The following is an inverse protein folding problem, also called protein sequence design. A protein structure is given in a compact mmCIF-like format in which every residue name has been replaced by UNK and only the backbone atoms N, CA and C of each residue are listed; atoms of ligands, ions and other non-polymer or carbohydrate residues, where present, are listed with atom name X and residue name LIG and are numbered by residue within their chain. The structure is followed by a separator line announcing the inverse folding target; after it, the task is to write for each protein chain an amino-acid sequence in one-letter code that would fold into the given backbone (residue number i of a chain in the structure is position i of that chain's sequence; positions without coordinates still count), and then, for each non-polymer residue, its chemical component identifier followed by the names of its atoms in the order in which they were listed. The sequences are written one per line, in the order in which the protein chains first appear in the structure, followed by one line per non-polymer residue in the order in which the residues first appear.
data_IF_590277536060
#
_entry.id   IF_590277536060
#
_cell.length_a   1.000
_cell.length_b   1.000
_cell.length_c   1.000
_cell.angle_alpha   90.00
_cell.angle_beta   90.00
_cell.angle_gamma   90.00
#
_symmetry.space_group_name_H-M   'P 1'
#
loop_
_entity.id
_entity.type
_entity.pdbx_description
1 polymer ?
#
# COMPACT_ATOMS: atom_id res chain seq x y z
N UNK A 1 3.37 -15.50 9.25
CA UNK A 1 3.98 -16.09 7.91
C UNK A 1 5.13 -15.42 7.59
N UNK A 2 6.19 -16.12 6.90
CA UNK A 2 7.47 -15.96 6.68
C UNK A 2 7.52 -15.29 5.28
N UNK A 3 7.56 -13.59 5.68
CA UNK A 3 7.33 -13.17 3.92
C UNK A 3 8.91 -12.71 3.52
N UNK A 4 9.98 -13.27 4.05
CA UNK A 4 11.53 -13.16 3.97
C UNK A 4 11.37 -14.29 2.60
N UNK A 5 10.88 -15.66 2.98
CA UNK A 5 10.76 -16.51 1.90
C UNK A 5 10.01 -16.44 0.84
N UNK A 6 9.20 -15.56 0.72
CA UNK A 6 8.04 -15.27 -0.53
C UNK A 6 8.88 -15.25 -1.74
N UNK A 7 7.93 -16.06 -2.96
CA UNK A 7 8.80 -15.47 -3.86
C UNK A 7 8.62 -14.44 -4.44
N UNK A 8 8.06 -13.25 -3.65
CA UNK A 8 8.08 -11.91 -3.96
C UNK A 8 9.24 -11.21 -3.80
N UNK A 9 10.02 -11.92 -2.45
CA UNK A 9 11.01 -11.63 -2.01
C UNK A 9 12.00 -12.41 -1.51
N UNK A 10 12.29 -13.38 -2.13
CA UNK A 10 13.42 -14.05 -1.84
C UNK A 10 14.53 -13.67 -2.03
N UNK A 11 14.48 -12.45 -2.94
CA UNK A 11 15.67 -11.91 -3.90
C UNK A 11 16.71 -12.91 -4.85
N UNK A 12 15.66 -13.82 -5.24
CA UNK A 12 15.73 -14.40 -6.49
C UNK A 12 15.61 -13.53 -8.18
N UNK A 13 16.12 -13.98 -9.01
CA UNK A 13 15.99 -13.22 -10.40
C UNK A 13 14.85 -13.11 -10.97
N UNK A 14 13.55 -13.95 -9.81
CA UNK A 14 12.38 -13.63 -10.79
C UNK A 14 11.32 -12.93 -9.71
N UNK A 15 12.56 -12.58 -8.11
CA UNK A 15 11.80 -11.54 -7.53
C UNK A 15 11.51 -10.51 -7.88
N UNK A 16 10.51 -9.79 -6.48
CA UNK A 16 10.32 -7.79 -6.55
C UNK A 16 12.20 -7.78 -6.32
N UNK A 17 12.77 -8.14 -5.68
CA UNK A 17 14.17 -8.27 -5.09
C UNK A 17 14.05 -8.42 -3.61
N UNK A 18 15.25 -9.00 -3.00
CA UNK A 18 15.18 -9.49 -1.13
C UNK A 18 14.86 -8.38 -0.51
N UNK A 19 15.48 -8.51 0.73
CA UNK A 19 15.65 -7.54 1.91
C UNK A 19 16.58 -6.76 1.62
N UNK A 20 16.66 -5.80 2.35
CA UNK A 20 17.88 -4.42 2.54
C UNK A 20 19.29 -5.26 3.24
N UNK A 21 20.22 -4.81 2.92
CA UNK A 21 21.58 -5.06 3.98
C UNK A 21 20.76 -4.84 5.40
N UNK A 22 21.36 -5.45 6.58
CA UNK A 22 21.13 -4.56 8.05
C UNK A 22 21.65 -3.10 7.99
N UNK A 23 20.58 -2.33 8.14
CA UNK A 23 20.83 -0.77 9.02
C UNK A 23 20.39 -0.54 10.18
N UNK A 24 21.12 -0.31 11.25
CA UNK A 24 20.47 0.03 12.56
C UNK A 24 19.93 1.11 12.72
N UNK A 25 18.72 0.79 12.82
CA UNK A 25 17.55 2.00 13.29
C UNK A 25 16.06 1.34 14.72
N UNK A 26 15.47 2.49 15.02
CA UNK A 26 14.36 2.28 16.22
C UNK A 26 13.47 1.44 16.03
N UNK A 27 13.65 0.97 14.76
CA UNK A 27 11.87 0.48 13.94
C UNK A 27 11.17 1.62 12.99
N UNK A 28 10.23 0.87 12.51
CA UNK A 28 9.39 1.82 11.42
C UNK A 28 8.12 2.28 11.64
N UNK A 29 7.79 3.62 11.77
CA UNK A 29 7.04 4.35 12.36
C UNK A 29 6.26 4.02 11.24
N UNK A 30 5.29 3.32 11.49
CA UNK A 30 3.94 3.18 10.57
C UNK A 30 2.87 3.80 10.53
N UNK A 31 2.35 4.56 11.58
CA UNK A 31 1.74 5.19 12.11
C UNK A 31 1.90 6.03 13.45
N UNK A 32 0.97 7.26 14.05
CA UNK A 32 1.32 7.86 14.68
C UNK A 32 0.90 7.06 16.35
N UNK A 33 0.55 6.17 15.79
CA UNK A 33 0.47 4.92 17.15
C UNK A 33 1.08 3.47 17.35
N UNK A 34 1.73 3.36 15.98
CA UNK A 34 2.56 2.31 16.07
C UNK A 34 3.71 2.58 15.23
N UNK A 35 4.56 1.46 16.07
CA UNK A 35 6.01 1.07 15.55
C UNK A 35 6.19 -0.20 14.84
N UNK A 36 6.47 -0.45 13.96
CA UNK A 36 6.88 -1.96 13.48
C UNK A 36 8.47 -2.11 14.16
N UNK A 37 8.44 -2.99 14.77
CA UNK A 37 10.42 -3.60 15.71
C UNK A 37 11.00 -3.42 14.22
N UNK A 38 12.21 -2.99 14.41
CA UNK A 38 12.97 -2.80 13.13
C UNK A 38 13.84 -4.75 13.40
N UNK A 39 13.66 -5.14 11.55
CA UNK A 39 13.98 -6.56 11.15
C UNK A 39 15.26 -6.33 10.90
N UNK A 40 15.59 -7.67 9.90
CA UNK A 40 17.24 -7.72 9.74
C UNK A 40 17.55 -6.62 8.75
N UNK A 41 17.13 -6.32 7.78
CA UNK A 41 16.94 -5.27 6.36
C UNK A 41 17.04 -4.06 7.32
N UNK A 42 16.49 -2.96 6.56
CA UNK A 42 16.41 -1.41 6.73
C UNK A 42 17.55 -0.56 5.48
N UNK A 43 18.44 -1.21 5.24
CA UNK A 43 19.67 -0.63 3.99
C UNK A 43 19.06 -1.20 3.06
N UNK A 44 19.67 -0.66 1.57
CA UNK A 44 19.36 -1.39 0.66
C UNK A 44 19.46 -2.32 0.12
N UNK A 45 19.08 -3.09 -1.05
CA UNK A 45 18.25 -4.25 -1.32
C UNK A 45 19.79 -4.85 -1.85
N UNK A 46 19.74 -6.04 -1.41
CA UNK A 46 20.83 -6.62 -1.79
C UNK A 46 21.28 -7.91 -2.99
N UNK A 47 19.83 -8.27 -3.42
CA UNK A 47 19.74 -8.93 -4.42
C UNK A 47 18.30 -9.00 -5.23
N UNK A 48 18.30 -10.17 -6.44
CA UNK A 48 17.67 -9.90 -7.46
C UNK A 48 17.69 -8.48 -8.22
N UNK A 49 16.49 -8.45 -9.22
CA UNK A 49 16.33 -7.47 -10.65
C UNK A 49 16.78 -6.57 -10.35
N UNK A 50 16.03 -5.60 -9.14
CA UNK A 50 15.54 -4.01 -8.62
C UNK A 50 17.19 -3.80 -7.80
N UNK A 51 18.14 -4.76 -7.26
CA UNK A 51 19.01 -4.28 -6.58
C UNK A 51 19.83 -3.19 -6.85
N UNK A 52 19.63 -2.61 -8.17
CA UNK A 52 20.80 -1.56 -9.12
C UNK A 52 19.53 -0.54 -9.39
N UNK A 53 18.62 -0.88 -8.73
CA UNK A 53 17.06 -0.15 -9.26
C UNK A 53 17.75 1.57 -8.18
N UNK A 54 17.46 2.80 -9.04
CA UNK A 54 17.41 3.93 -9.07
C UNK A 54 16.03 4.77 -8.20
N UNK A 55 15.81 5.09 -6.69
CA UNK A 55 14.86 5.57 -5.99
C UNK A 55 14.65 7.00 -6.54
N UNK A 56 13.77 8.17 -7.49
CA UNK A 56 14.04 9.57 -7.55
C UNK A 56 13.70 10.64 -6.97
N UNK A 57 12.71 10.17 -6.16
CA UNK A 57 11.44 10.81 -5.78
C UNK A 57 11.71 11.06 -4.30
N UNK A 58 11.29 11.98 -3.47
CA UNK A 58 10.83 11.10 -1.90
C UNK A 58 12.37 11.42 -1.13
N UNK A 59 12.22 10.94 -0.27
CA UNK A 59 11.05 10.48 0.65
C UNK A 59 10.62 11.69 1.19
N UNK A 60 9.24 11.89 1.36
CA UNK A 60 8.27 12.84 1.67
C UNK A 60 8.40 12.88 3.46
N UNK A 61 7.64 11.76 3.98
CA UNK A 61 7.84 11.48 5.12
C UNK A 61 8.64 10.16 5.29
N UNK A 62 9.53 10.13 5.84
CA UNK A 62 10.02 8.65 5.68
C UNK A 62 10.00 7.97 6.95
N UNK A 63 9.56 6.80 7.55
CA UNK A 63 9.13 5.83 8.97
C UNK A 63 10.70 5.75 9.47
N UNK A 64 11.60 5.79 8.93
CA UNK A 64 12.64 4.90 9.62
C UNK A 64 13.95 6.25 10.06
N UNK A 65 14.20 6.03 11.04
CA UNK A 65 15.77 6.77 11.56
C UNK A 65 17.03 7.11 10.77
N UNK A 66 17.40 8.64 10.85
CA UNK A 66 18.74 8.28 9.47
C UNK A 66 18.26 8.23 8.10
N UNK A 67 16.95 8.82 7.61
CA UNK A 67 16.22 8.72 6.28
C UNK A 67 15.32 10.25 6.63
N UNK A 68 16.31 11.27 5.84
CA UNK A 68 15.83 12.25 5.50
C UNK A 68 14.77 12.53 4.72
N UNK A 69 13.59 13.69 5.43
CA UNK A 69 13.01 14.14 3.71
C UNK A 69 13.59 15.20 2.76
N UNK A 70 13.03 14.86 1.54
CA UNK A 70 13.85 15.41 0.09
C UNK A 70 13.23 16.81 0.99
N UNK A 71 14.02 18.11 0.80
CA UNK A 71 13.69 19.24 0.96
C UNK A 71 12.55 19.82 0.13
N UNK A 72 12.83 19.12 -1.43
CA UNK A 72 11.82 19.43 -2.58
C UNK A 72 11.20 18.67 -2.35
N UNK A 73 9.96 18.77 -2.80
CA UNK A 73 8.44 17.31 -2.50
C UNK A 73 8.55 16.61 -4.31
N UNK A 74 8.93 17.27 -5.33
CA UNK A 74 9.33 16.55 -6.55
C UNK A 74 10.73 16.49 -7.11
N UNK A 75 11.30 16.67 -6.00
CA UNK A 75 13.17 17.06 -6.33
C UNK A 75 13.71 15.47 -6.81
N UNK A 76 14.54 15.89 -7.50
CA UNK A 76 15.50 14.89 -7.89
C UNK A 76 16.62 13.94 -6.65
N UNK A 77 16.11 13.17 -5.94
CA UNK A 77 16.92 12.50 -5.12
C UNK A 77 17.16 11.20 -5.13
N UNK A 78 17.94 10.70 -6.01
CA UNK A 78 18.42 9.21 -6.31
C UNK A 78 19.11 8.91 -5.45
N UNK A 79 18.70 7.82 -5.10
CA UNK A 79 19.15 6.45 -3.83
C UNK A 79 18.61 5.01 -4.26
N UNK A 80 19.71 3.95 -3.44
CA UNK A 80 19.23 2.94 -3.84
C UNK A 80 17.48 2.42 -3.52
N UNK A 81 16.90 1.79 -3.78
CA UNK A 81 15.38 1.03 -3.22
C UNK A 81 16.24 0.08 -1.66
N UNK A 82 15.32 0.62 -0.69
CA UNK A 82 15.80 -0.12 0.43
C UNK A 82 14.51 -0.61 1.30
N UNK A 83 14.53 -2.20 1.79
CA UNK A 83 13.41 -2.57 2.74
C UNK A 83 13.94 -3.16 3.96
N UNK A 84 12.64 -3.50 4.69
CA UNK A 84 12.94 -3.83 6.32
C UNK A 84 11.70 -4.77 6.37
N UNK A 85 11.89 -6.26 5.52
CA UNK A 85 10.74 -6.46 5.41
C UNK A 85 10.27 -7.72 7.05
N UNK A 86 9.18 -7.09 7.17
CA UNK A 86 8.71 -6.75 8.63
C UNK A 86 7.77 -8.55 8.77
N UNK A 87 8.06 -9.61 9.53
CA UNK A 87 7.69 -10.65 9.99
C UNK A 87 6.25 -10.68 11.10
N UNK A 88 6.77 -9.30 11.51
CA UNK A 88 5.94 -8.56 12.80
C UNK A 88 4.31 -8.16 11.51
N UNK A 89 5.08 -7.31 11.18
CA UNK A 89 3.49 -6.50 10.46
C UNK A 89 2.58 -7.83 9.49
N UNK A 90 3.79 -8.82 9.17
CA UNK A 90 2.64 -9.80 8.10
C UNK A 90 2.37 -10.64 9.04
N UNK A 91 2.79 -10.63 10.46
CA UNK A 91 1.49 -11.86 11.14
C UNK A 91 0.78 -11.31 12.09
N UNK A 92 0.65 -10.27 12.22
CA UNK A 92 -0.48 -9.04 12.72
C UNK A 92 -1.73 -9.01 11.94
N UNK A 93 -1.64 -8.19 10.63
CA UNK A 93 -2.41 -7.65 9.94
C UNK A 93 -2.75 -8.20 8.24
N UNK A 94 -1.98 -9.30 8.02
CA UNK A 94 -2.22 -9.60 6.78
C UNK A 94 -2.54 -11.40 6.37
N UNK A 95 -2.83 -11.76 7.41
CA UNK A 95 -2.77 -13.41 7.32
C UNK A 95 -3.99 -13.27 6.46
N UNK A 96 -4.42 -14.60 5.88
CA UNK A 96 -5.80 -15.59 5.30
C UNK A 96 -6.67 -15.03 6.70
N UNK A 97 -7.01 -14.89 7.76
CA UNK A 97 -7.68 -14.83 8.39
C UNK A 97 -8.23 -13.58 8.29
N UNK A 98 -7.49 -12.15 8.43
CA UNK A 98 -7.55 -10.78 8.45
C UNK A 98 -8.28 -10.42 6.92
N UNK A 99 -7.99 -11.12 5.91
CA UNK A 99 -8.06 -11.10 4.52
C UNK A 99 -9.58 -11.50 4.80
N UNK A 100 -10.08 -13.08 5.20
CA UNK A 100 -11.38 -13.48 5.01
C UNK A 100 -12.35 -12.40 5.97
N UNK A 101 -11.82 -12.10 6.45
CA UNK A 101 -12.34 -10.82 8.26
C UNK A 101 -12.76 -9.93 7.49
N UNK A 102 -12.02 -9.22 6.75
CA UNK A 102 -12.45 -7.87 5.74
C UNK A 102 -13.27 -8.14 4.56
N UNK A 103 -13.55 -9.44 4.30
CA UNK A 103 -14.44 -9.49 3.52
C UNK A 103 -15.96 -10.27 3.60
N UNK A 104 -15.82 -10.44 4.93
CA UNK A 104 -16.92 -11.48 5.28
C UNK A 104 -17.49 -10.30 6.31
N UNK A 105 -16.85 -10.06 7.27
CA UNK A 105 -17.44 -8.97 8.39
C UNK A 105 -18.03 -7.63 7.80
N UNK A 106 -17.87 -6.88 7.11
CA UNK A 106 -18.14 -5.36 6.19
C UNK A 106 -19.20 -5.59 5.34
N UNK A 107 -19.76 -5.08 5.95
CA UNK A 107 -21.54 -4.36 4.93
C UNK A 107 -21.52 -3.50 3.79
N UNK A 108 -20.71 -2.52 4.35
CA UNK A 108 -21.18 -1.34 2.99
C UNK A 108 -19.40 -0.74 2.83
N UNK A 109 -19.41 0.22 2.08
CA UNK A 109 -17.93 0.37 1.03
C UNK A 109 -17.09 1.32 2.40
N UNK A 110 -18.21 1.83 3.32
CA UNK A 110 -17.37 3.02 4.59
C UNK A 110 -16.84 2.26 4.94
N UNK A 111 -17.30 1.08 5.72
CA UNK A 111 -16.61 0.09 6.49
C UNK A 111 -15.45 -0.34 5.97
N UNK A 112 -15.92 -1.26 5.28
CA UNK A 112 -14.82 -2.29 4.16
C UNK A 112 -13.58 -1.10 3.54
N UNK A 113 -13.68 -0.13 2.88
CA UNK A 113 -12.70 0.69 2.94
C UNK A 113 -11.72 1.10 4.36
N UNK A 114 -12.54 1.37 5.48
CA UNK A 114 -11.79 1.56 6.55
C UNK A 114 -11.44 0.63 7.66
N UNK A 115 -11.38 -0.54 7.77
CA UNK A 115 -11.19 -1.77 8.21
C UNK A 115 -10.45 -1.71 7.39
N UNK A 116 -10.26 -2.20 5.79
CA UNK A 116 -8.96 -2.13 4.83
C UNK A 116 -7.51 -1.34 5.00
N UNK A 117 -7.98 -0.05 5.42
CA UNK A 117 -6.86 0.71 5.32
C UNK A 117 -6.23 1.10 6.55
N UNK A 118 -7.13 0.48 7.52
CA UNK A 118 -7.07 0.22 9.23
C UNK A 118 -7.48 1.47 10.38
N UNK A 119 -7.89 1.57 12.17
CA UNK A 119 -8.01 1.57 12.51
C UNK A 119 -7.01 2.23 13.44
N UNK A 120 -5.82 3.31 13.55
CA UNK A 120 -4.63 3.31 13.96
C UNK A 120 -4.61 3.81 15.55
N UNK A 121 -6.02 4.07 15.72
CA UNK A 121 -6.36 4.43 17.57
C UNK A 121 -6.64 3.14 18.00
N UNK A 122 -6.95 2.60 17.54
CA UNK A 122 -7.09 0.99 18.00
C UNK A 122 -5.69 0.16 17.68
N UNK A 123 -5.15 0.63 17.39
CA UNK A 123 -3.51 -0.41 17.07
C UNK A 123 -3.72 -1.44 15.35
N UNK A 124 -4.85 -0.90 14.87
CA UNK A 124 -4.91 -1.71 13.72
C UNK A 124 -4.55 -1.17 12.55
N UNK A 125 -3.76 -1.88 11.85
CA UNK A 125 -3.00 -1.79 10.71
C UNK A 125 -3.97 -1.82 9.38
N UNK A 126 -5.14 -2.93 9.57
CA UNK A 126 -5.37 -3.12 8.10
C UNK A 126 -4.70 -4.18 7.15
N UNK A 127 -4.69 -4.96 6.04
CA UNK A 127 -4.37 -5.61 5.75
C UNK A 127 -3.84 -4.25 4.24
N UNK A 128 -4.35 -3.03 3.79
CA UNK A 128 -3.59 -2.03 3.33
C UNK A 128 -2.13 -1.76 3.76
N UNK A 129 -2.94 -0.97 4.92
CA UNK A 129 -1.32 -0.41 5.72
C UNK A 129 -0.29 -1.42 6.33
N UNK A 130 -0.87 -2.65 6.74
CA UNK A 130 0.06 -3.63 7.15
C UNK A 130 0.89 -4.40 6.07
N UNK A 131 0.29 -4.46 5.23
CA UNK A 131 0.94 -4.53 3.96
C UNK A 131 2.05 -3.85 3.28
N UNK A 132 1.95 -2.57 3.32
CA UNK A 132 3.10 -1.59 2.97
C UNK A 132 4.36 -1.54 4.07
N UNK A 133 3.40 -1.99 5.09
CA UNK A 133 4.76 -2.05 6.45
C UNK A 133 5.40 -3.64 6.78
N UNK A 134 4.95 -4.33 5.83
CA UNK A 134 5.46 -5.57 5.48
C UNK A 134 6.89 -5.51 4.83
N UNK A 135 6.70 -4.54 4.11
CA UNK A 135 7.85 -4.53 2.64
C UNK A 135 8.77 -3.29 3.75
N UNK A 136 8.18 -2.05 4.59
CA UNK A 136 8.56 -1.17 5.25
C UNK A 136 9.99 -0.46 3.74
N UNK A 137 11.19 0.18 4.47
CA UNK A 137 12.63 0.51 4.41
C UNK A 137 12.05 2.03 3.11
N UNK A 138 12.58 2.10 1.98
CA UNK A 138 12.25 3.57 1.43
C UNK A 138 12.27 2.95 0.07
N UNK A 139 11.08 3.24 -0.63
CA UNK A 139 10.07 4.26 -0.28
C UNK A 139 8.87 3.55 0.05
N UNK A 140 9.21 2.03 0.47
CA UNK A 140 8.04 1.33 0.74
C UNK A 140 7.42 1.84 2.13
N UNK A 141 8.26 2.23 3.01
CA UNK A 141 7.45 3.04 4.23
C UNK A 141 7.21 4.16 4.03
N UNK A 142 6.76 5.07 3.37
CA UNK A 142 6.49 6.04 3.05
C UNK A 142 5.31 6.28 2.77
N UNK A 143 4.24 7.37 2.96
CA UNK A 143 3.18 7.07 2.44
C UNK A 143 2.83 7.63 1.01
N UNK A 144 3.33 8.47 0.59
CA UNK A 144 3.48 9.62 -0.10
C UNK A 144 4.29 9.09 -1.48
N UNK A 145 5.29 8.04 -1.25
CA UNK A 145 6.28 7.99 -2.00
C UNK A 145 6.61 6.15 -2.65
N UNK A 146 5.45 5.51 -1.68
CA UNK A 146 5.49 3.69 -1.45
C UNK A 146 5.04 3.26 -3.06
N UNK A 147 5.04 3.83 -4.17
CA UNK A 147 4.90 3.21 -5.69
C UNK A 147 6.05 3.27 -6.05
N UNK A 148 7.12 4.23 -5.28
CA UNK A 148 9.05 3.81 -5.96
C UNK A 148 9.22 2.59 -5.52
N UNK A 149 9.24 1.62 -4.43
CA UNK A 149 9.26 0.01 -4.40
C UNK A 149 7.93 -0.72 -5.82
N UNK A 150 9.03 -1.40 -6.29
CA UNK A 150 8.12 -2.30 -7.36
C UNK A 150 7.29 -3.22 -7.01
N UNK A 151 6.91 -3.19 -5.45
CA UNK A 151 6.11 -4.53 -4.90
C UNK A 151 4.69 -3.89 -4.74
N UNK A 152 4.66 -2.55 -4.44
CA UNK A 152 3.33 -1.85 -4.49
C UNK A 152 2.34 -2.14 -5.12
N UNK A 153 2.93 -2.57 -7.16
CA UNK A 153 2.01 -3.12 -7.74
C UNK A 153 0.95 -4.73 -7.23
N UNK A 154 1.91 -5.25 -7.15
CA UNK A 154 1.70 -6.59 -6.50
C UNK A 154 0.83 -6.34 -5.55
N UNK A 155 1.16 -5.65 -4.17
CA UNK A 155 0.25 -5.42 -3.10
C UNK A 155 -0.92 -4.74 -3.46
N UNK A 156 -1.23 -3.47 -4.25
CA UNK A 156 -2.69 -2.74 -4.86
C UNK A 156 -3.21 -3.74 -5.82
N UNK A 157 -2.20 -4.53 -6.53
CA UNK A 157 -3.12 -5.83 -7.38
C UNK A 157 -4.01 -6.74 -6.28
N UNK A 158 -3.36 -7.17 -5.27
CA UNK A 158 -4.02 -7.79 -4.12
C UNK A 158 -5.21 -7.24 -3.52
N UNK A 159 -5.14 -5.68 -2.96
CA UNK A 159 -6.34 -4.86 -2.87
C UNK A 159 -7.09 -5.04 -3.64
N UNK A 160 -7.08 -4.66 -4.90
CA UNK A 160 -8.12 -4.31 -5.37
C UNK A 160 -9.23 -6.02 -5.88
N UNK A 161 -8.17 -7.28 -5.95
CA UNK A 161 -8.80 -8.25 -5.95
C UNK A 161 -9.64 -8.54 -4.90
N UNK A 162 -9.42 -8.16 -3.38
CA UNK A 162 -10.18 -8.30 -2.18
C UNK A 162 -11.35 -7.20 -2.42
N UNK A 163 -11.23 -6.07 -3.35
CA UNK A 163 -12.31 -5.74 -3.32
C UNK A 163 -13.06 -5.81 -4.07
N UNK A 164 -12.80 -6.44 -5.24
CA UNK A 164 -13.39 -7.31 -6.32
C UNK A 164 -13.94 -7.92 -5.44
N UNK A 165 -14.01 -9.17 -4.79
CA UNK A 165 -14.45 -10.11 -4.65
C UNK A 165 -15.34 -9.93 -3.51
N UNK A 166 -15.08 -8.32 -2.77
CA UNK A 166 -16.32 -8.03 -1.79
C UNK A 166 -17.33 -7.61 -2.57
N UNK A 167 -17.27 -6.54 -3.81
CA UNK A 167 -17.99 -6.35 -4.63
C UNK A 167 -18.52 -7.27 -5.06
N UNK A 168 -18.45 -8.39 -5.65
CA UNK A 168 -19.21 -9.39 -6.09
C UNK A 168 -19.77 -10.96 -5.20
N UNK A 169 -19.93 -10.58 -3.70
CA UNK A 169 -20.59 -10.99 -3.21
C UNK A 169 -22.70 -10.53 -3.63
N UNK A 170 -22.41 -8.91 -3.42
CA UNK A 170 -23.86 -8.33 -3.80
C UNK A 170 -23.68 -7.32 -4.49
N UNK A 171 -23.54 -7.73 -5.54
CA UNK A 171 -22.69 -6.60 -7.06
C UNK A 171 -24.04 -5.50 -7.27
N UNK A 172 -25.14 -5.78 -7.06
CA UNK A 172 -26.86 -5.30 -6.81
C UNK A 172 -26.51 -3.93 -5.69
N UNK A 173 -25.76 -4.07 -4.96
CA UNK A 173 -25.56 -2.61 -3.89
C UNK A 173 -24.08 -2.03 -3.61
N UNK A 174 -23.23 -3.53 -4.24
CA UNK A 174 -22.14 -3.00 -3.85
C UNK A 174 -21.26 -2.13 -5.35
N UNK A 175 -21.24 -2.18 -6.24
CA UNK A 175 -20.73 -2.08 -7.44
C UNK A 175 -20.41 -0.54 -7.49
N UNK A 176 -21.64 -0.15 -7.50
CA UNK A 176 -21.58 1.69 -7.49
C UNK A 176 -21.71 2.23 -5.80
N UNK A 177 -21.62 1.20 -5.07
CA UNK A 177 -21.44 2.16 -3.63
C UNK A 177 -20.03 2.97 -3.37
N UNK A 178 -20.21 4.25 -3.24
CA UNK A 178 -19.18 5.16 -2.92
C UNK A 178 -19.36 6.10 -1.69
N UNK A 179 -18.39 6.04 -0.42
CA UNK A 179 -18.66 6.90 0.76
C UNK A 179 -17.68 7.57 1.03
N UNK A 180 -17.48 8.58 1.74
CA UNK A 180 -16.37 9.44 2.00
C UNK A 180 -16.38 10.72 1.27
N UNK A 181 -14.85 11.47 1.64
CA UNK A 181 -14.88 12.34 1.17
C UNK A 181 -13.23 13.17 0.31
N UNK A 182 -13.11 14.12 -0.38
CA UNK A 182 -12.23 14.08 -1.36
C UNK A 182 -10.78 14.60 -0.68
N UNK A 183 -10.70 14.63 0.91
CA UNK A 183 -9.79 14.91 2.01
C UNK A 183 -9.30 13.93 2.77
N UNK A 184 -8.33 13.47 2.97
CA UNK A 184 -7.75 12.27 3.88
C UNK A 184 -8.45 12.60 5.39
N UNK A 185 -8.90 11.61 6.20
CA UNK A 185 -9.82 11.61 7.73
C UNK A 185 -10.98 13.27 6.93
N UNK A 186 -11.43 13.29 6.31
CA UNK A 186 -12.05 14.65 6.00
C UNK A 186 -11.48 15.69 6.38
N UNK A 187 -9.93 16.27 6.63
CA UNK A 187 -9.38 17.65 7.08
C UNK A 187 -8.30 18.24 5.93
N UNK A 188 -8.73 19.30 5.31
CA UNK A 188 -9.95 19.82 5.81
C UNK A 188 -10.98 19.41 5.54
N UNK A 189 -12.27 19.96 5.97
CA UNK A 189 -13.82 19.20 5.69
C UNK A 189 -13.73 19.61 3.90
N UNK A 190 -14.12 18.55 3.09
CA UNK A 190 -14.68 18.30 1.81
C UNK A 190 -15.98 17.64 1.20
N UNK A 191 -16.31 18.15 0.14
CA UNK A 191 -17.63 17.10 -0.20
C UNK A 191 -17.55 15.83 -0.07
N UNK A 192 -18.55 15.30 -0.05
CA UNK A 192 -18.50 13.76 -0.41
C UNK A 192 -18.22 13.48 -1.78
N UNK A 193 -17.87 12.30 -1.73
CA UNK A 193 -17.13 11.30 -2.76
C UNK A 193 -18.54 11.30 -3.63
N UNK A 194 -18.70 11.29 -4.99
CA UNK A 194 -20.07 11.13 -6.00
C UNK A 194 -18.97 10.30 -7.05
N UNK A 195 -20.08 9.74 -7.87
CA UNK A 195 -19.66 8.52 -8.95
C UNK A 195 -19.20 9.79 -10.30
N UNK A 196 -19.95 11.10 -10.05
CA UNK A 196 -19.25 12.27 -11.05
C UNK A 196 -17.75 12.74 -10.74
N UNK A 197 -17.48 12.44 -9.44
CA UNK A 197 -16.19 13.05 -9.24
C UNK A 197 -15.72 12.57 -10.56
N UNK A 198 -14.17 13.31 -10.98
CA UNK A 198 -13.45 12.72 -12.06
C UNK A 198 -12.22 12.74 -11.05
N UNK A 199 -11.61 11.17 -11.08
CA UNK A 199 -10.03 10.58 -11.26
C UNK A 199 -9.63 10.85 -11.99
N UNK A 200 -7.96 11.51 -11.89
CA UNK A 200 -6.91 11.98 -13.07
C UNK A 200 -5.92 11.42 -12.26
N UNK A 201 -4.72 10.69 -13.54
CA UNK A 201 -3.56 10.35 -13.31
C UNK A 201 -2.43 11.39 -13.67
N UNK A 202 -2.85 12.24 -13.68
CA UNK A 202 -1.50 13.16 -14.18
C UNK A 202 -1.24 12.68 -15.38
N UNK A 203 -0.07 12.86 -16.08
CA UNK A 203 0.66 12.94 -17.71
C UNK A 203 0.65 10.84 -18.01
N UNK A 204 0.01 10.22 -16.85
CA UNK A 204 0.29 8.91 -17.27
C UNK A 204 -1.62 8.53 -17.67
N UNK A 205 -2.70 9.10 -17.41
CA UNK A 205 -4.33 8.54 -18.06
C UNK A 205 -4.91 9.66 -18.32
N UNK A 206 -5.86 10.26 -18.96
CA UNK A 206 -7.23 11.10 -18.79
C UNK A 206 -7.51 11.13 -17.56
N UNK A 207 -8.76 11.89 -17.43
CA UNK A 207 -9.62 12.05 -16.01
C UNK A 207 -10.73 11.26 -16.64
N UNK A 208 -11.10 9.96 -15.41
CA UNK A 208 -12.10 9.73 -15.48
C UNK A 208 -13.09 9.87 -14.66
N UNK A 209 -14.85 10.06 -14.71
CA UNK A 209 -15.33 9.87 -13.53
C UNK A 209 -15.58 8.35 -12.31
N UNK A 210 -15.48 8.28 -11.61
CA UNK A 210 -15.22 7.85 -10.61
C UNK A 210 -16.09 6.24 -10.19
N UNK A 211 -17.46 6.40 -11.16
CA UNK A 211 -18.16 5.56 -11.62
C UNK A 211 -18.05 4.25 -12.87
N UNK A 212 -17.11 5.07 -13.48
CA UNK A 212 -16.44 4.08 -14.54
C UNK A 212 -15.38 3.56 -14.28
N UNK A 213 -14.89 3.60 -12.99
CA UNK A 213 -13.90 2.79 -12.72
C UNK A 213 -13.89 1.98 -11.47
N UNK A 214 -15.55 1.63 -11.04
CA UNK A 214 -16.16 0.79 -9.94
C UNK A 214 -15.93 -0.23 -10.59
N UNK A 215 -15.82 -1.26 -12.08
CA UNK A 215 -16.08 -2.42 -12.97
C UNK A 215 -14.96 -3.02 -13.25
N UNK A 216 -14.35 -4.23 -13.08
CA UNK A 216 -13.26 -4.22 -13.18
C UNK A 216 -13.51 -4.65 -14.73
N UNK A 217 -14.81 -4.93 -15.47
CA UNK A 217 -15.39 -5.45 -16.56
C UNK A 217 -16.42 -3.97 -17.47
N UNK A 218 -16.38 -3.04 -17.21
CA UNK A 218 -16.85 -1.68 -17.86
C UNK A 218 -15.91 -0.81 -18.02
N UNK A 219 -16.15 0.37 -18.62
CA UNK A 219 -15.35 1.58 -18.58
C UNK A 219 -14.10 0.87 -19.21
N UNK A 220 -12.96 1.44 -18.53
CA UNK A 220 -11.60 1.67 -19.33
C UNK A 220 -11.34 -0.11 -19.25
N UNK A 221 -11.73 -0.85 -18.36
CA UNK A 221 -11.09 -1.64 -17.58
C UNK A 221 -12.05 -3.56 -18.26
N UNK A 222 -11.30 -4.53 -18.73
CA UNK A 222 -11.57 -5.41 -18.92
C UNK A 222 -10.90 -6.88 -18.35
N UNK A 223 -10.74 -6.79 -16.99
CA UNK A 223 -10.02 -7.92 -16.07
C UNK A 223 -11.05 -8.97 -15.33
N UNK A 224 -10.61 -10.23 -14.67
CA UNK A 224 -11.02 -10.85 -13.71
C UNK A 224 -9.91 -11.44 -12.97
N UNK A 225 -9.72 -11.77 -11.72
CA UNK A 225 -8.87 -12.37 -11.06
C UNK A 225 -9.06 -13.38 -11.01
N UNK A 226 -7.92 -14.39 -10.67
CA UNK A 226 -8.16 -15.76 -10.81
C UNK A 226 -7.05 -16.58 -9.49
#
# INVERSE_FOLDING_TARGET
MDPLSSPIFDGSDTSMSGNGAFFAHNGTQATPYTVIPPGEGGGCVTSGPFKDMKVNLGPIAPAMDGIEANPEFFGYNPRCLRRDISVFASSGWTKTEDIESLITSTKDVLSFQNMMQGDFEALFLGVHTGGHYTIGGDPGGDFFTSPGDPAFYLHHGQIDRVWWIWQNQDPETRLHAVAGTHTVFNDPPSANTTLEDIIELGVNAGGFPLGDLLSTTDGPFCYIYV
#
